data_IF_643618153015
#
_entry.id   IF_643618153015
#
_cell.length_a   1.000
_cell.length_b   1.000
_cell.length_c   1.000
_cell.angle_alpha   90.00
_cell.angle_beta   90.00
_cell.angle_gamma   90.00
#
_symmetry.space_group_name_H-M   'P 1'
#
loop_
_entity.id
_entity.type
_entity.pdbx_description
1 polymer ?
#
# COMPACT_ATOMS: atom_id res chain seq x y z
N UNK A 1 -10.12 -12.67 12.87
CA UNK A 1 -10.70 -11.65 11.75
C UNK A 1 -11.47 -10.64 12.05
N UNK A 2 -11.39 -9.50 11.27
CA UNK A 2 -12.21 -8.72 11.71
C UNK A 2 -12.44 -7.80 10.07
N UNK A 3 -13.29 -6.66 10.38
CA UNK A 3 -13.94 -6.33 8.56
C UNK A 3 -12.45 -5.50 8.62
N UNK A 4 -12.55 -5.30 6.99
CA UNK A 4 -11.11 -4.26 7.22
C UNK A 4 -11.36 -3.12 7.47
N UNK A 5 -12.03 -2.33 7.18
CA UNK A 5 -12.83 -1.26 8.14
C UNK A 5 -12.38 -1.05 9.62
N UNK A 6 -12.16 -2.49 10.30
CA UNK A 6 -12.08 -2.42 11.79
C UNK A 6 -10.52 -1.94 12.18
N UNK A 7 -9.80 -2.15 10.95
CA UNK A 7 -8.11 -1.93 11.51
C UNK A 7 -7.92 -0.59 11.71
N UNK A 8 -6.70 -0.67 12.13
CA UNK A 8 -5.96 0.60 12.12
C UNK A 8 -4.69 1.05 11.38
N UNK A 9 -4.57 1.96 10.64
CA UNK A 9 -3.60 2.22 9.74
C UNK A 9 -2.94 2.16 10.59
N UNK A 10 -2.01 2.09 11.73
CA UNK A 10 -0.82 2.78 12.65
C UNK A 10 -0.40 1.02 12.62
N UNK A 11 -1.11 0.14 12.55
CA UNK A 11 -0.50 -1.30 12.27
C UNK A 11 0.39 -1.28 11.05
N UNK A 12 0.06 -0.91 9.86
CA UNK A 12 0.61 -0.74 8.51
C UNK A 12 2.17 0.05 8.68
N UNK A 13 1.64 1.12 9.20
CA UNK A 13 2.58 2.08 9.44
C UNK A 13 4.17 1.31 9.08
N UNK A 14 4.60 0.89 10.48
CA UNK A 14 6.38 0.32 9.30
C UNK A 14 6.48 -0.29 8.67
N UNK A 15 5.67 -1.31 8.51
CA UNK A 15 5.87 -2.14 7.33
C UNK A 15 5.77 -1.11 6.16
N UNK A 16 4.88 -0.20 5.85
CA UNK A 16 5.30 0.90 4.42
C UNK A 16 6.20 1.52 4.48
N UNK A 17 6.53 2.11 5.73
CA UNK A 17 7.29 2.76 5.75
C UNK A 17 8.71 2.42 5.61
N UNK A 18 8.98 1.08 5.73
CA UNK A 18 10.37 -0.05 5.73
C UNK A 18 9.94 0.09 3.62
N UNK A 19 9.36 0.25 3.18
CA UNK A 19 9.92 0.09 1.41
C UNK A 19 9.42 1.59 1.26
N UNK A 20 9.24 2.85 1.33
CA UNK A 20 9.07 3.57 0.86
C UNK A 20 9.96 4.73 1.36
N UNK A 21 11.17 5.59 0.39
CA UNK A 21 11.80 6.33 0.73
C UNK A 21 11.35 8.34 1.45
N UNK A 22 11.91 8.17 2.36
CA UNK A 22 11.19 9.66 2.73
C UNK A 22 12.30 11.05 2.58
N UNK A 23 11.30 11.96 1.55
CA UNK A 23 12.09 13.37 1.67
C UNK A 23 11.93 14.09 1.83
N UNK A 24 12.11 14.88 2.71
CA UNK A 24 11.90 16.19 3.49
C UNK A 24 12.10 17.18 2.66
N UNK A 25 12.52 17.42 1.71
CA UNK A 25 12.48 18.52 0.75
C UNK A 25 11.77 18.41 -0.49
N UNK A 26 10.78 18.87 -1.10
CA UNK A 26 9.94 18.94 -2.16
C UNK A 26 10.67 18.20 -3.86
N UNK A 27 10.49 17.48 -4.15
CA UNK A 27 10.87 16.55 -5.32
C UNK A 27 9.92 16.50 -6.37
N UNK A 28 10.02 16.41 -7.68
CA UNK A 28 9.61 16.04 -8.96
C UNK A 28 9.50 14.67 -8.79
N UNK A 29 8.27 13.72 -8.44
CA UNK A 29 8.52 12.14 -9.16
C UNK A 29 8.77 12.38 -10.32
N UNK A 30 8.82 11.09 -11.23
CA UNK A 30 8.96 10.72 -12.78
C UNK A 30 7.59 11.12 -13.85
N UNK A 31 6.89 11.26 -12.71
CA UNK A 31 5.32 12.00 -13.69
C UNK A 31 5.53 13.01 -13.58
N UNK A 32 6.10 13.91 -13.27
CA UNK A 32 6.49 15.77 -12.94
C UNK A 32 5.21 16.31 -11.92
N UNK A 33 4.72 15.33 -10.88
CA UNK A 33 4.25 15.79 -9.74
C UNK A 33 4.99 16.27 -8.67
N UNK A 34 5.01 17.37 -8.15
CA UNK A 34 5.87 17.63 -6.75
C UNK A 34 4.94 16.58 -5.96
N UNK A 35 6.22 16.00 -5.05
CA UNK A 35 6.09 15.10 -3.72
C UNK A 35 6.76 15.77 -2.84
N UNK A 36 6.41 15.07 -1.51
CA UNK A 36 7.65 15.43 -0.61
C UNK A 36 7.22 14.02 0.42
N UNK A 37 7.96 13.82 1.57
CA UNK A 37 7.86 12.75 2.38
C UNK A 37 7.92 11.17 2.31
N UNK A 38 7.30 10.38 2.26
CA UNK A 38 6.79 8.99 2.03
C UNK A 38 5.90 8.91 0.82
N UNK A 39 6.26 9.70 -0.36
CA UNK A 39 5.52 9.80 -1.49
C UNK A 39 3.92 10.74 -1.54
N UNK A 40 3.92 11.84 -0.64
CA UNK A 40 2.79 12.59 -0.97
C UNK A 40 2.96 13.84 -1.45
N UNK A 41 1.71 13.51 -2.32
CA UNK A 41 1.45 14.48 -3.91
C UNK A 41 0.44 16.16 -3.30
N UNK A 42 -0.64 15.49 -1.90
CA UNK A 42 -1.85 16.99 -2.11
C UNK A 42 -0.72 17.89 -1.72
N UNK A 43 -1.19 19.01 -2.19
CA UNK A 43 -0.63 20.21 -2.36
C UNK A 43 0.49 21.16 -2.09
N UNK A 44 2.14 19.65 -2.24
CA UNK A 44 3.15 20.00 -2.56
C UNK A 44 3.59 20.95 -3.75
N UNK A 45 4.42 21.72 -2.77
CA UNK A 45 5.00 23.04 -3.67
C UNK A 45 6.58 22.85 -4.13
N UNK A 46 6.94 23.23 -4.71
CA UNK A 46 8.47 23.67 -5.10
C UNK A 46 9.23 24.57 -3.66
N UNK A 47 10.07 24.20 -3.49
CA UNK A 47 11.07 24.70 -2.50
C UNK A 47 10.24 24.35 -0.74
N UNK A 48 9.33 23.30 -0.72
CA UNK A 48 8.44 23.26 0.23
C UNK A 48 9.29 22.07 1.38
N UNK A 49 9.80 22.22 2.51
CA UNK A 49 10.39 21.38 3.40
C UNK A 49 9.58 20.95 4.78
N UNK A 50 9.85 19.85 5.11
CA UNK A 50 9.06 19.34 6.18
C UNK A 50 9.98 18.78 6.90
N UNK A 51 9.43 18.38 8.52
CA UNK A 51 10.06 17.28 9.35
C UNK A 51 9.76 16.36 9.18
N UNK A 52 10.50 15.37 9.90
CA UNK A 52 10.53 13.87 10.12
C UNK A 52 9.12 13.44 10.37
N UNK A 53 8.53 13.80 11.40
CA UNK A 53 7.51 13.76 12.23
C UNK A 53 6.03 14.56 11.20
N UNK A 54 6.18 15.22 10.81
CA UNK A 54 5.34 15.84 9.46
C UNK A 54 5.41 14.74 8.38
N UNK A 55 6.17 14.27 7.92
CA UNK A 55 6.35 13.31 7.27
C UNK A 55 5.60 11.89 7.48
N UNK A 56 5.88 11.61 8.70
CA UNK A 56 5.13 10.57 9.33
C UNK A 56 3.38 10.90 9.26
N UNK A 57 3.49 12.07 9.75
CA UNK A 57 1.62 12.63 9.55
C UNK A 57 1.14 12.64 8.57
N UNK A 58 2.08 13.03 7.15
CA UNK A 58 1.49 12.31 6.55
C UNK A 58 1.38 11.68 5.69
N UNK A 59 2.18 10.34 5.76
CA UNK A 59 1.75 9.38 5.59
C UNK A 59 0.79 8.47 6.47
N UNK A 60 0.49 8.72 7.22
CA UNK A 60 -0.92 8.02 8.49
C UNK A 60 -2.34 8.83 7.57
N UNK A 61 -2.38 10.00 7.25
CA UNK A 61 -3.41 10.71 6.59
C UNK A 61 -3.56 9.54 5.22
N UNK A 62 -2.24 9.50 4.38
CA UNK A 62 -2.63 8.80 3.04
C UNK A 62 -2.69 7.82 3.51
N UNK A 63 -2.55 6.99 4.40
CA UNK A 63 -2.58 5.19 4.51
C UNK A 63 -4.23 5.22 4.92
N UNK A 64 -4.93 6.46 5.78
CA UNK A 64 -6.38 6.53 6.23
C UNK A 64 -7.25 6.49 5.01
N UNK A 65 -6.86 7.66 3.86
CA UNK A 65 -7.46 7.72 2.72
C UNK A 65 -7.66 6.38 2.14
N UNK A 66 -6.57 5.70 1.40
CA UNK A 66 -6.41 4.29 0.63
C UNK A 66 -7.20 3.68 1.40
N UNK A 67 -7.42 3.19 2.98
CA UNK A 67 -7.66 2.10 3.34
C UNK A 67 -9.48 2.68 3.51
N UNK A 68 -9.61 3.76 3.92
CA UNK A 68 -10.86 4.41 3.46
C UNK A 68 -11.55 3.58 2.19
N UNK A 69 -11.21 4.21 1.13
CA UNK A 69 -11.03 3.94 -0.37
C UNK A 69 -11.33 2.39 -0.77
N UNK A 70 -10.60 1.68 -0.29
CA UNK A 70 -10.53 0.32 -0.52
C UNK A 70 -11.82 -0.67 0.43
N UNK A 71 -12.01 0.04 1.55
CA UNK A 71 -12.56 -0.84 2.85
C UNK A 71 -14.15 -1.65 1.92
N UNK A 72 -14.77 -1.12 0.79
CA UNK A 72 -16.09 -1.46 0.53
C UNK A 72 -16.09 -2.13 -0.46
N UNK A 73 -14.52 -2.74 -0.77
CA UNK A 73 -14.35 -3.12 -1.97
C UNK A 73 -13.82 -4.67 -1.44
N UNK A 74 -13.61 -4.62 -0.31
CA UNK A 74 -13.12 -5.78 0.71
C UNK A 74 -14.50 -6.60 1.47
N UNK A 75 -15.02 -7.63 0.65
CA UNK A 75 -16.44 -8.52 0.96
C UNK A 75 -16.44 -8.99 2.15
N UNK A 76 -15.09 -9.22 2.30
CA UNK A 76 -14.88 -10.48 3.59
C UNK A 76 -14.18 -9.97 4.76
N UNK A 77 -14.16 -10.55 5.62
CA UNK A 77 -13.01 -10.47 6.72
C UNK A 77 -12.10 -10.90 6.56
N UNK A 78 -10.75 -10.14 7.37
CA UNK A 78 -9.14 -10.55 6.86
C UNK A 78 -8.42 -10.18 8.44
N UNK A 79 -7.28 -11.13 8.33
CA UNK A 79 -6.20 -10.75 9.19
C UNK A 79 -5.40 -10.12 9.34
N UNK A 80 -4.96 -9.34 10.60
CA UNK A 80 -3.90 -8.95 10.82
C UNK A 80 -3.42 -8.42 9.52
N UNK A 81 -2.39 -9.48 8.63
CA UNK A 81 -1.51 -9.59 7.94
C UNK A 81 -1.99 -9.55 6.72
N UNK A 82 -3.50 -9.89 6.66
CA UNK A 82 -3.96 -9.23 5.21
C UNK A 82 -4.11 -7.87 4.46
N UNK A 83 -4.37 -7.56 5.73
CA UNK A 83 -4.98 -6.25 5.99
C UNK A 83 -3.94 -5.16 5.69
N UNK A 84 -2.40 -5.59 6.15
CA UNK A 84 -1.20 -4.57 6.28
C UNK A 84 -0.62 -4.99 5.22
N UNK A 85 -1.10 -6.18 4.25
CA UNK A 85 -0.54 -6.33 2.55
C UNK A 85 -1.61 -6.09 1.33
N UNK A 86 -2.47 -5.48 2.08
CA UNK A 86 -3.61 -4.88 1.12
C UNK A 86 -3.60 -3.74 0.58
N UNK A 87 -3.19 -2.94 2.16
CA UNK A 87 -2.99 -1.21 1.96
C UNK A 87 -1.76 -1.20 1.62
N UNK A 88 -0.24 -2.09 1.49
CA UNK A 88 0.53 -1.76 1.27
C UNK A 88 0.73 -1.80 -0.16
N UNK A 89 0.02 -2.86 -0.60
CA UNK A 89 0.30 -2.83 -2.38
C UNK A 89 -1.13 -1.76 -2.71
N UNK A 90 -2.36 -1.50 -1.90
CA UNK A 90 -3.02 0.08 -2.79
C UNK A 90 -2.07 1.17 -2.53
N UNK A 91 -1.36 0.95 -1.50
CA UNK A 91 -0.81 2.36 -1.66
C UNK A 91 0.33 2.64 -2.57
N UNK A 92 0.63 1.57 -2.86
CA UNK A 92 2.12 1.62 -3.61
C UNK A 92 1.67 1.43 -5.03
N UNK A 93 0.18 0.90 -5.51
CA UNK A 93 -0.05 1.03 -6.91
C UNK A 93 -1.46 1.80 -6.88
N UNK A 94 -2.11 2.23 -6.00
CA UNK A 94 -3.34 2.54 -6.22
C UNK A 94 -4.71 1.85 -6.00
N UNK A 95 -5.49 2.34 -4.99
CA UNK A 95 -6.68 1.78 -4.71
C UNK A 95 -7.65 1.34 -5.92
N UNK A 96 -7.53 2.11 -7.46
CA UNK A 96 -8.13 1.82 -8.21
C UNK A 96 -7.76 0.24 -8.83
N UNK A 97 -6.63 0.25 -9.22
CA UNK A 97 -6.06 -1.09 -9.49
C UNK A 97 -6.34 -2.19 -8.53
N UNK A 98 -6.14 -2.49 -7.35
CA UNK A 98 -6.69 -3.09 -6.13
C UNK A 98 -7.72 -3.53 -6.33
N UNK A 99 -8.48 -2.47 -6.78
CA UNK A 99 -10.55 -2.87 -6.31
C UNK A 99 -11.07 -3.74 -8.07
N UNK A 100 -10.40 -3.54 -8.84
CA UNK A 100 -10.30 -3.93 -9.86
C UNK A 100 -9.81 -5.18 -10.02
N UNK A 101 -8.51 -5.96 -9.28
CA UNK A 101 -7.82 -6.80 -9.41
C UNK A 101 -7.88 -8.53 -9.38
N UNK A 102 -7.72 -9.06 -9.92
CA UNK A 102 -8.13 -10.64 -9.60
C UNK A 102 -7.71 -10.91 -8.24
N UNK A 103 -6.66 -10.22 -7.69
CA UNK A 103 -6.34 -11.12 -6.56
C UNK A 103 -7.20 -10.37 -5.33
N UNK A 104 -8.10 -9.49 -5.24
CA UNK A 104 -9.45 -8.91 -4.56
C UNK A 104 -10.38 -10.05 -4.75
N UNK A 105 -10.70 -10.02 -6.09
CA UNK A 105 -11.81 -10.96 -6.71
C UNK A 105 -11.65 -12.34 -5.65
N UNK A 106 -10.35 -12.88 -5.68
CA UNK A 106 -10.05 -14.12 -5.43
C UNK A 106 -10.57 -13.88 -3.77
N UNK A 107 -10.23 -13.03 -3.13
CA UNK A 107 -9.95 -12.58 -1.47
C UNK A 107 -11.91 -13.05 -1.56
N UNK A 108 -12.46 -12.35 -2.43
CA UNK A 108 -13.92 -12.03 -1.85
C UNK A 108 -14.52 -13.24 -1.99
N UNK A 109 -13.57 -14.17 -3.16
CA UNK A 109 -14.48 -15.49 -3.30
C UNK A 109 -13.58 -16.93 -2.15
N UNK A 110 -13.20 -16.33 -1.30
CA UNK A 110 -12.31 -16.80 0.27
C UNK A 110 -11.28 -17.79 -0.74
N UNK A 111 -11.00 -17.45 -1.51
CA UNK A 111 -9.23 -18.85 -2.57
C UNK A 111 -8.51 -17.47 -2.23
N UNK A 112 -7.75 -17.62 -1.10
CA UNK A 112 -6.87 -17.19 -0.23
C UNK A 112 -5.32 -17.10 -0.86
N UNK A 113 -5.09 -18.59 -0.98
CA UNK A 113 -4.04 -19.07 -1.34
C UNK A 113 -3.68 -18.14 -3.34
N UNK A 114 -4.67 -18.49 -3.60
CA UNK A 114 -4.92 -17.92 -5.07
C UNK A 114 -4.67 -16.34 -5.13
N UNK A 115 -5.15 -15.85 -4.06
CA UNK A 115 -5.26 -14.07 -3.69
C UNK A 115 -3.22 -13.98 -3.34
N UNK A 116 -3.05 -14.94 -2.56
CA UNK A 116 -1.69 -13.86 -2.12
C UNK A 116 -0.55 -14.29 -3.40
N UNK A 117 -1.10 -15.27 -4.40
CA UNK A 117 -0.19 -15.40 -5.38
C UNK A 117 0.05 -14.50 -6.23
N UNK A 118 -1.27 -13.94 -6.48
CA UNK A 118 -1.63 -12.73 -7.30
C UNK A 118 -0.58 -11.53 -7.33
N UNK A 119 0.11 -11.09 -5.98
CA UNK A 119 0.85 -10.82 -5.44
C UNK A 119 2.06 -10.31 -5.91
N UNK A 120 2.43 -11.23 -6.54
CA UNK A 120 3.80 -11.74 -7.19
C UNK A 120 3.37 -11.23 -8.91
N UNK A 121 2.30 -10.69 -9.26
CA UNK A 121 2.33 -10.35 -10.38
C UNK A 121 2.35 -9.00 -10.47
N UNK A 122 2.36 -8.19 -9.47
CA UNK A 122 2.70 -6.43 -9.40
C UNK A 122 4.23 -5.89 -9.16
N UNK A 123 5.00 -6.29 -10.42
CA UNK A 123 6.44 -6.29 -9.94
C UNK A 123 6.62 -5.60 -11.18
N UNK A 124 6.24 -4.81 -12.04
CA UNK A 124 6.72 -4.02 -13.28
C UNK A 124 6.13 -2.66 -13.14
N UNK A 125 7.11 -1.65 -13.03
CA UNK A 125 6.99 -0.54 -13.86
C UNK A 125 7.73 0.03 -14.80
N UNK A 126 6.87 0.82 -15.38
CA UNK A 126 7.69 1.68 -16.59
C UNK A 126 8.36 0.20 -17.64
N UNK A 127 7.11 -1.22 -17.47
CA UNK A 127 7.50 -2.21 -18.45
C UNK A 127 8.61 -2.92 -18.15
N UNK A 128 8.97 -2.49 -17.14
CA UNK A 128 10.30 -3.32 -16.57
C UNK A 128 10.11 -4.00 -15.32
N UNK A 129 10.57 -5.11 -14.87
CA UNK A 129 10.37 -5.62 -13.98
C UNK A 129 11.62 -4.98 -12.45
N UNK A 130 11.08 -4.54 -11.63
CA UNK A 130 12.24 -3.82 -10.62
C UNK A 130 12.12 -5.01 -9.25
N UNK A 131 13.79 -4.92 -9.50
CA UNK A 131 14.09 -6.09 -8.14
C UNK A 131 13.63 -5.66 -6.24
N UNK A 132 13.40 -4.32 -6.29
CA UNK A 132 12.41 -3.81 -5.06
C UNK A 132 11.31 -3.48 -5.44
N UNK A 133 10.69 -4.08 -6.46
CA UNK A 133 8.70 -4.55 -6.25
C UNK A 133 8.89 -5.99 -6.15
N UNK A 134 9.42 -7.01 -6.64
CA UNK A 134 9.78 -8.16 -6.57
C UNK A 134 9.74 -8.23 -5.19
N UNK A 135 11.08 -7.71 -4.27
CA UNK A 135 10.80 -8.04 -2.94
C UNK A 135 10.11 -7.78 -1.97
N UNK A 136 9.39 -6.41 -2.23
CA UNK A 136 8.25 -5.53 -1.90
C UNK A 136 6.53 -7.01 -1.90
N UNK A 137 6.44 -7.66 -3.26
CA UNK A 137 5.27 -7.92 -3.65
C UNK A 137 6.03 -9.68 -2.57
N UNK A 138 6.85 -9.67 -2.40
CA UNK A 138 7.08 -11.09 -1.87
C UNK A 138 6.91 -10.92 -0.50
N UNK A 139 7.51 -10.28 0.02
CA UNK A 139 7.03 -9.94 1.93
C UNK A 139 5.42 -9.28 1.76
N UNK A 140 4.44 -8.65 0.94
CA UNK A 140 3.37 -8.60 1.25
C UNK A 140 2.81 -9.96 1.15
N UNK A 141 3.14 -10.73 0.32
CA UNK A 141 2.22 -12.15 0.23
C UNK A 141 2.83 -12.81 1.07
N UNK A 142 3.84 -12.78 1.99
CA UNK A 142 4.17 -13.71 3.08
C UNK A 142 3.36 -13.56 4.12
N UNK A 143 3.28 -11.78 4.56
CA UNK A 143 2.04 -11.45 5.36
C UNK A 143 0.61 -11.80 4.80
N UNK A 144 0.47 -11.55 3.94
CA UNK A 144 -0.95 -12.20 3.49
C UNK A 144 -0.87 -13.54 4.24
N UNK A 145 -0.66 -14.22 3.56
CA UNK A 145 -0.62 -15.96 4.17
C UNK A 145 -0.33 -16.40 5.09
N UNK A 146 0.50 -15.89 6.16
CA UNK A 146 0.70 -15.88 7.31
C UNK A 146 -0.64 -15.52 8.56
N UNK A 147 -1.44 -15.04 7.93
CA UNK A 147 -2.61 -14.46 8.75
C UNK A 147 -3.69 -15.96 8.13
N UNK A 148 -3.41 -16.50 7.90
CA UNK A 148 -4.74 -17.29 7.39
C UNK A 148 -4.13 -19.22 8.06
N UNK A 149 -3.02 -18.95 8.63
CA UNK A 149 -2.61 -20.37 9.09
C UNK A 149 -2.14 -20.51 10.20
#
# INVERSE_FOLDING_TARGET
MKNFSEYSVESAIDFVEAWEGCRLTAYKCPAGIWTIGYGHTGGVREGQRITEEEALDLLVEDLRAHAERLAPKVKVQVADGQYIALLSLAFNVGVGAVAKSTLLRLLNAGDIEAAGDEFLKWTYAAGRELPGLVRRRREERKLFLEGTR
#
